data_IF_537678985708
#
_entry.id   IF_537678985708
#
_cell.length_a   1.000
_cell.length_b   1.000
_cell.length_c   1.000
_cell.angle_alpha   90.00
_cell.angle_beta   90.00
_cell.angle_gamma   90.00
#
_symmetry.space_group_name_H-M   'P 1'
#
loop_
_entity.id
_entity.type
_entity.pdbx_description
1 polymer ?
#
# COMPACT_ATOMS: atom_id res chain seq x y z
N UNK A 1 -74.87 30.28 -40.22
CA UNK A 1 -73.96 31.13 -39.26
C UNK A 1 -73.21 29.87 -38.69
N UNK A 2 -71.68 29.75 -38.66
CA UNK A 2 -71.08 28.65 -38.39
C UNK A 2 -71.14 28.98 -36.83
N UNK A 3 -70.81 27.80 -36.23
CA UNK A 3 -70.58 28.29 -34.22
C UNK A 3 -69.55 27.18 -34.29
N UNK A 4 -67.87 28.15 -33.52
CA UNK A 4 -66.85 27.02 -33.58
C UNK A 4 -67.15 26.48 -32.22
N UNK A 5 -66.56 25.04 -32.64
CA UNK A 5 -66.44 23.56 -31.53
C UNK A 5 -65.13 24.54 -30.54
N UNK A 6 -65.30 24.32 -29.24
CA UNK A 6 -64.05 24.55 -28.33
C UNK A 6 -62.83 23.55 -28.35
N UNK A 7 -61.84 24.20 -28.29
CA UNK A 7 -61.19 23.44 -28.28
C UNK A 7 -60.42 22.54 -26.78
N UNK A 8 -60.51 21.46 -26.27
CA UNK A 8 -60.10 20.62 -24.51
C UNK A 8 -59.31 20.70 -24.76
N UNK A 9 -58.29 21.49 -23.72
CA UNK A 9 -56.95 21.64 -23.33
C UNK A 9 -56.57 20.14 -22.72
N UNK A 10 -55.11 19.75 -22.72
CA UNK A 10 -54.59 18.26 -22.30
C UNK A 10 -54.58 18.86 -20.68
N UNK A 11 -54.78 17.43 -19.46
CA UNK A 11 -54.55 17.68 -18.67
C UNK A 11 -52.76 17.73 -17.87
N UNK A 12 -52.96 18.81 -17.27
CA UNK A 12 -51.56 19.15 -16.73
C UNK A 12 -51.40 18.05 -15.81
N UNK A 13 -52.21 17.61 -14.98
CA UNK A 13 -51.86 16.62 -13.88
C UNK A 13 -51.06 15.45 -13.79
N UNK A 14 -50.95 14.84 -15.06
CA UNK A 14 -50.42 13.26 -15.03
C UNK A 14 -48.51 13.63 -15.06
N UNK A 15 -48.06 14.94 -15.66
CA UNK A 15 -46.68 14.99 -15.76
C UNK A 15 -46.17 15.31 -14.54
N UNK A 16 -46.99 16.14 -13.53
CA UNK A 16 -46.57 16.35 -12.19
C UNK A 16 -46.20 15.12 -11.73
N UNK A 17 -46.95 14.03 -11.26
CA UNK A 17 -46.48 12.49 -10.33
C UNK A 17 -45.81 12.13 -11.59
N UNK A 18 -45.39 11.65 -12.82
CA UNK A 18 -44.18 11.69 -13.21
C UNK A 18 -42.58 12.07 -13.01
N UNK A 19 -42.98 13.61 -12.65
CA UNK A 19 -41.62 13.68 -12.41
C UNK A 19 -41.28 13.68 -10.41
N UNK A 20 -42.03 13.80 -9.84
CA UNK A 20 -42.27 13.52 -8.69
C UNK A 20 -41.67 11.95 -8.04
N UNK A 21 -42.15 11.23 -8.89
CA UNK A 21 -41.36 9.93 -9.20
C UNK A 21 -40.11 9.32 -9.69
N UNK A 22 -40.13 10.47 -10.46
CA UNK A 22 -38.57 10.14 -10.94
C UNK A 22 -37.26 11.03 -9.61
N UNK A 23 -37.61 12.12 -9.44
CA UNK A 23 -37.01 12.73 -8.45
C UNK A 23 -36.93 11.85 -6.82
N UNK A 24 -37.39 10.88 -6.75
CA UNK A 24 -37.56 10.26 -5.59
C UNK A 24 -36.66 9.11 -5.61
N UNK A 25 -36.76 8.44 -7.07
CA UNK A 25 -35.80 7.72 -7.66
C UNK A 25 -34.60 7.78 -7.64
N UNK A 26 -34.34 9.43 -8.63
CA UNK A 26 -32.99 10.05 -8.11
C UNK A 26 -32.54 10.06 -7.03
N UNK A 27 -32.84 10.33 -5.84
CA UNK A 27 -32.77 10.94 -4.54
C UNK A 27 -32.56 9.77 -4.01
N UNK A 28 -32.90 8.55 -4.25
CA UNK A 28 -32.79 7.17 -3.51
C UNK A 28 -31.39 6.34 -3.84
N UNK A 29 -31.38 6.92 -5.31
CA UNK A 29 -29.97 6.27 -5.57
C UNK A 29 -28.80 7.03 -5.35
N UNK A 30 -28.79 8.22 -4.79
CA UNK A 30 -28.10 9.26 -4.86
C UNK A 30 -27.77 9.12 -2.91
N UNK A 31 -28.69 8.91 -2.22
CA UNK A 31 -28.60 8.36 -0.87
C UNK A 31 -27.95 6.83 -0.75
N UNK A 32 -28.11 6.08 -1.22
CA UNK A 32 -27.24 4.85 -1.80
C UNK A 32 -25.83 4.85 -2.04
N UNK A 33 -25.40 5.56 -2.61
CA UNK A 33 -24.22 5.81 -3.18
C UNK A 33 -23.27 6.44 -2.21
N UNK A 34 -24.08 7.48 -1.12
CA UNK A 34 -23.36 8.06 -0.26
C UNK A 34 -23.39 7.14 0.62
N UNK A 35 -24.37 6.46 1.20
CA UNK A 35 -23.86 4.79 2.25
C UNK A 35 -23.03 4.38 1.18
N UNK A 36 -22.61 3.69 0.64
CA UNK A 36 -21.41 3.06 -0.20
C UNK A 36 -20.14 3.40 0.09
N UNK A 37 -20.32 4.86 -0.32
CA UNK A 37 -19.09 5.96 0.27
C UNK A 37 -18.33 5.50 1.49
N UNK A 38 -19.89 6.20 2.69
CA UNK A 38 -19.17 6.37 3.63
C UNK A 38 -19.13 5.28 4.32
N UNK A 39 -20.19 4.20 4.26
CA UNK A 39 -19.39 2.39 4.12
C UNK A 39 -18.09 2.15 3.71
N UNK A 40 -17.47 2.88 3.42
CA UNK A 40 -15.80 2.54 2.67
C UNK A 40 -14.78 2.89 3.23
N UNK A 41 -14.85 4.16 4.03
CA UNK A 41 -14.26 4.98 4.52
C UNK A 41 -14.66 4.48 6.06
N UNK A 42 -15.85 4.11 6.67
CA UNK A 42 -15.87 3.41 8.29
C UNK A 42 -15.57 1.69 8.58
N UNK A 43 -15.20 1.09 7.03
CA UNK A 43 -14.94 0.15 7.32
C UNK A 43 -13.49 -0.05 7.14
N UNK A 44 -12.76 0.40 8.04
CA UNK A 44 -11.39 0.39 8.39
C UNK A 44 -11.56 -0.96 8.20
N UNK A 45 -10.06 -1.57 7.47
CA UNK A 45 -10.34 -2.87 7.16
C UNK A 45 -9.77 -3.78 8.65
N UNK A 46 -10.47 -4.25 8.70
CA UNK A 46 -10.44 -5.29 9.92
C UNK A 46 -9.47 -6.47 9.08
N UNK A 47 -9.12 -6.52 8.37
CA UNK A 47 -8.09 -7.62 7.33
C UNK A 47 -6.91 -7.35 6.63
N UNK A 48 -6.82 -6.06 6.80
CA UNK A 48 -5.56 -5.85 6.61
C UNK A 48 -4.32 -6.19 7.32
N UNK A 49 -3.40 -6.95 6.63
CA UNK A 49 -2.40 -7.14 7.98
C UNK A 49 -1.47 -6.20 8.25
N UNK A 50 -0.96 -6.37 9.44
CA UNK A 50 -0.23 -5.15 10.50
C UNK A 50 0.85 -4.75 9.46
N UNK A 51 1.22 -3.93 9.43
CA UNK A 51 2.43 -3.29 8.48
C UNK A 51 3.52 -3.53 9.13
N UNK A 52 3.52 -3.54 10.71
CA UNK A 52 4.74 -3.49 11.30
C UNK A 52 5.19 -5.08 11.23
N UNK A 53 4.14 -6.18 11.23
CA UNK A 53 4.22 -7.58 10.86
C UNK A 53 5.00 -7.69 9.37
N UNK A 54 4.04 -7.31 8.49
CA UNK A 54 4.55 -7.12 6.96
C UNK A 54 6.21 -6.12 6.62
N UNK A 55 6.24 -5.40 7.23
CA UNK A 55 7.84 -4.54 7.53
C UNK A 55 8.96 -5.73 7.78
N UNK A 56 8.53 -6.12 9.19
CA UNK A 56 9.36 -6.98 9.94
C UNK A 56 9.62 -8.00 8.95
N UNK A 57 8.78 -8.53 8.55
CA UNK A 57 8.99 -10.13 7.42
C UNK A 57 9.71 -9.57 6.24
N UNK A 58 9.79 -8.11 5.61
CA UNK A 58 10.37 -7.69 4.50
C UNK A 58 12.18 -7.57 5.09
N UNK A 59 12.26 -6.93 6.29
CA UNK A 59 13.40 -6.72 6.54
C UNK A 59 13.95 -8.37 6.80
N UNK A 60 13.36 -9.54 7.58
CA UNK A 60 13.92 -10.70 7.83
C UNK A 60 13.90 -11.30 6.90
N UNK A 61 13.10 -11.26 5.23
CA UNK A 61 13.77 -11.73 4.22
C UNK A 61 15.16 -11.02 3.61
N UNK A 62 15.21 -9.77 3.83
CA UNK A 62 16.44 -8.74 3.05
C UNK A 62 17.74 -9.32 3.96
N UNK A 63 17.44 -9.61 4.96
CA UNK A 63 18.44 -10.33 5.86
C UNK A 63 19.02 -11.71 5.60
N UNK A 64 18.14 -12.42 5.12
CA UNK A 64 18.04 -14.06 4.93
C UNK A 64 19.36 -13.73 3.28
N UNK A 65 18.95 -12.96 2.37
CA UNK A 65 19.06 -12.76 1.47
C UNK A 65 20.56 -12.48 1.37
N UNK A 66 20.92 -11.26 2.40
CA UNK A 66 21.96 -10.63 2.38
C UNK A 66 23.34 -11.83 3.12
N UNK A 67 22.42 -12.57 4.05
CA UNK A 67 23.44 -13.61 5.04
C UNK A 67 23.70 -14.89 4.10
N UNK A 68 22.60 -15.18 2.98
CA UNK A 68 23.41 -15.98 2.23
C UNK A 68 24.19 -15.61 1.10
N UNK A 69 24.24 -14.71 0.67
CA UNK A 69 25.04 -14.23 -0.10
C UNK A 69 26.35 -13.81 0.73
N UNK A 70 26.39 -13.19 1.79
CA UNK A 70 27.75 -13.46 2.66
C UNK A 70 28.28 -14.80 2.84
N UNK A 71 27.61 -15.58 3.17
CA UNK A 71 27.93 -17.24 3.33
C UNK A 71 29.06 -17.64 2.12
N UNK A 72 28.29 -17.77 1.27
CA UNK A 72 29.09 -17.95 -0.59
C UNK A 72 29.69 -16.89 -0.88
N UNK A 73 29.85 -15.84 -0.52
CA UNK A 73 30.95 -15.04 -0.93
C UNK A 73 31.93 -14.53 -0.54
N UNK A 74 31.64 -14.64 0.87
CA UNK A 74 32.53 -14.01 1.61
C UNK A 74 32.60 -12.72 1.66
N UNK A 75 32.01 -11.71 1.21
CA UNK A 75 31.83 -10.44 1.05
C UNK A 75 30.26 -9.96 1.28
N UNK A 76 30.41 -8.24 1.67
CA UNK A 76 28.91 -7.84 1.22
C UNK A 76 28.56 -7.71 0.06
N UNK A 77 27.28 -8.13 -0.35
CA UNK A 77 26.33 -7.25 -1.54
C UNK A 77 26.80 -5.92 -1.91
N UNK A 78 27.12 -4.85 -1.21
CA UNK A 78 27.32 -3.61 -1.80
C UNK A 78 27.25 -2.53 -0.42
N UNK A 79 27.88 -1.15 -0.68
CA UNK A 79 28.10 -0.23 0.25
C UNK A 79 26.27 0.11 0.56
N UNK A 80 25.83 0.16 -0.43
CA UNK A 80 24.32 0.54 -0.26
C UNK A 80 23.37 0.11 -0.58
N UNK A 81 22.18 0.03 -0.59
CA UNK A 81 20.96 -0.40 -0.54
C UNK A 81 20.59 -0.85 -2.52
N UNK A 82 21.00 0.22 -3.00
CA UNK A 82 20.77 0.05 -4.11
C UNK A 82 21.88 -1.35 -4.33
N UNK A 83 22.83 -0.72 -4.65
CA UNK A 83 24.10 -1.81 -5.29
C UNK A 83 23.83 -3.32 -4.55
N UNK A 84 23.87 -3.45 -2.80
CA UNK A 84 22.89 -4.69 -2.46
C UNK A 84 22.17 -5.43 -3.30
N UNK A 85 21.00 -4.79 -3.43
CA UNK A 85 19.55 -5.32 -4.21
C UNK A 85 20.21 -5.73 -5.89
N UNK A 86 21.10 -4.88 -6.72
CA UNK A 86 21.41 -5.47 -7.95
C UNK A 86 22.28 -6.42 -7.73
N UNK A 87 23.05 -6.83 -6.86
CA UNK A 87 24.41 -7.96 -6.98
C UNK A 87 23.39 -8.88 -6.45
N UNK A 88 22.06 -8.68 -5.27
CA UNK A 88 21.58 -10.17 -4.75
C UNK A 88 20.99 -10.49 -6.24
N UNK A 89 20.29 -9.54 -7.12
CA UNK A 89 19.69 -9.60 -8.30
C UNK A 89 20.65 -10.46 -9.71
N UNK A 90 21.89 -10.22 -9.23
CA UNK A 90 23.03 -10.19 -10.29
C UNK A 90 23.39 -11.81 -9.59
N UNK A 91 22.86 -12.28 -8.52
CA UNK A 91 23.38 -14.00 -7.94
C UNK A 91 22.30 -14.39 -8.12
N UNK A 92 21.31 -14.20 -9.13
CA UNK A 92 20.26 -15.30 -9.30
C UNK A 92 19.08 -14.62 -8.47
N UNK A 93 19.01 -14.29 -7.05
CA UNK A 93 18.03 -13.72 -6.83
C UNK A 93 16.36 -13.23 -7.53
N UNK A 94 15.49 -13.94 -7.85
CA UNK A 94 14.10 -13.35 -8.40
C UNK A 94 13.21 -12.75 -7.86
N UNK A 95 13.46 -11.32 -7.84
CA UNK A 95 12.56 -10.43 -7.12
C UNK A 95 11.40 -10.07 -7.98
N UNK A 96 10.92 -10.31 -9.05
CA UNK A 96 9.85 -10.71 -9.55
C UNK A 96 8.88 -11.97 -8.66
N UNK A 97 9.25 -12.84 -7.84
CA UNK A 97 8.97 -14.10 -7.20
C UNK A 97 7.92 -13.47 -6.15
N UNK A 98 6.52 -14.02 -6.28
CA UNK A 98 5.95 -13.49 -4.44
C UNK A 98 6.94 -13.36 -3.56
N UNK A 99 7.65 -14.06 -3.54
CA UNK A 99 8.49 -14.94 -1.80
C UNK A 99 9.56 -13.48 -1.68
N UNK A 100 10.01 -12.81 -2.59
CA UNK A 100 11.04 -11.26 -2.59
C UNK A 100 10.24 -10.36 -3.37
N UNK A 101 9.61 -9.93 -3.87
CA UNK A 101 8.64 -9.18 -4.52
C UNK A 101 8.72 -7.50 -3.25
N UNK A 102 8.10 -8.18 -1.90
CA UNK A 102 8.28 -7.17 -0.80
C UNK A 102 9.68 -6.55 -0.38
N UNK A 103 10.50 -7.47 -0.78
CA UNK A 103 12.02 -6.28 -0.91
C UNK A 103 12.30 -5.98 -1.81
N UNK A 104 11.98 -6.32 -3.29
CA UNK A 104 12.54 -5.58 -4.14
C UNK A 104 12.82 -4.20 -4.37
N UNK A 105 11.41 -3.36 -3.90
CA UNK A 105 11.64 -1.96 -4.35
C UNK A 105 12.69 -1.28 -2.91
N UNK A 106 13.20 -1.87 -2.06
CA UNK A 106 14.04 -1.23 -0.71
C UNK A 106 13.07 -0.28 0.28
N UNK A 107 12.17 -0.60 0.12
CA UNK A 107 10.54 0.09 1.01
C UNK A 107 10.12 -0.78 1.93
N UNK A 108 10.08 -0.15 2.66
CA UNK A 108 9.08 -0.10 3.93
C UNK A 108 7.59 -0.25 3.82
N UNK A 109 6.49 -0.98 5.04
CA UNK A 109 5.25 -0.76 4.55
C UNK A 109 4.47 0.51 4.35
N UNK A 110 5.60 1.58 4.60
CA UNK A 110 4.64 3.05 4.56
C UNK A 110 5.93 3.95 3.90
N UNK A 111 6.13 3.22 2.99
CA UNK A 111 6.62 3.37 1.49
C UNK A 111 8.68 4.70 2.14
N UNK A 112 8.52 4.65 2.88
CA UNK A 112 10.01 4.42 3.25
C UNK A 112 10.94 3.66 2.97
N UNK A 113 12.21 4.13 2.34
CA UNK A 113 13.20 3.69 2.11
C UNK A 113 14.22 2.86 3.28
N UNK A 114 14.33 1.72 3.57
CA UNK A 114 15.36 1.01 4.25
C UNK A 114 16.99 1.86 4.46
N UNK A 115 17.06 1.75 5.65
CA UNK A 115 18.33 2.21 6.28
C UNK A 115 19.15 1.17 6.02
N UNK A 116 20.39 0.94 5.47
CA UNK A 116 21.26 0.13 5.27
C UNK A 116 22.74 0.95 5.23
N UNK A 117 23.09 0.44 6.36
CA UNK A 117 24.47 1.21 7.33
C UNK A 117 25.60 -0.02 7.41
N UNK A 118 26.60 -0.10 6.46
CA UNK A 118 27.42 -1.56 7.28
C UNK A 118 28.11 -0.24 8.27
N UNK A 119 28.70 -1.12 9.05
CA UNK A 119 29.65 -0.71 10.39
C UNK A 119 31.04 -1.02 10.49
N UNK A 120 31.96 -0.34 10.88
CA UNK A 120 33.09 -0.87 11.16
C UNK A 120 33.42 -2.24 11.74
N UNK A 121 32.48 -2.13 12.60
CA UNK A 121 32.62 -3.43 13.23
C UNK A 121 32.46 -5.10 12.33
N UNK A 122 32.38 -4.95 11.02
CA UNK A 122 31.86 -5.86 10.28
C UNK A 122 30.75 -6.73 10.49
N UNK A 123 29.65 -5.46 10.57
CA UNK A 123 28.21 -5.88 10.37
C UNK A 123 27.29 -4.50 9.87
N UNK A 124 26.00 -5.14 9.33
CA UNK A 124 25.23 -4.59 8.45
C UNK A 124 23.94 -4.40 9.45
N UNK A 125 23.39 -3.18 9.63
CA UNK A 125 22.31 -2.37 9.80
C UNK A 125 21.39 -2.52 9.09
N UNK A 126 20.46 -2.79 8.69
CA UNK A 126 18.89 -2.81 8.04
C UNK A 126 17.49 -2.52 8.57
N UNK A 127 17.46 -0.90 8.36
CA UNK A 127 16.24 -0.70 9.44
C UNK A 127 15.45 0.32 8.79
N UNK A 128 13.50 -0.21 9.10
CA UNK A 128 12.48 0.85 8.85
C UNK A 128 13.22 2.38 9.66
N UNK A 129 12.54 2.98 9.50
CA UNK A 129 11.91 3.66 10.00
C UNK A 129 10.58 4.27 11.16
N UNK A 130 9.79 2.85 10.66
CA UNK A 130 8.55 2.72 11.24
C UNK A 130 7.30 3.80 10.39
N UNK A 131 6.16 3.98 11.18
CA UNK A 131 5.36 4.76 11.01
C UNK A 131 5.13 6.04 11.17
N UNK A 132 6.31 6.56 11.82
CA UNK A 132 6.60 8.07 12.35
C UNK A 132 7.40 9.18 11.49
N UNK A 133 8.32 7.91 10.56
CA UNK A 133 8.69 8.69 9.29
C UNK A 133 10.11 8.86 10.23
N UNK A 134 10.68 8.86 11.59
CA UNK A 134 11.69 9.89 12.32
C UNK A 134 12.83 8.91 12.38
N UNK A 135 14.12 9.36 12.27
CA UNK A 135 14.76 8.42 12.95
C UNK A 135 15.20 8.28 14.16
N UNK A 136 15.22 7.20 14.91
CA UNK A 136 15.07 7.34 16.04
C UNK A 136 16.66 6.48 16.60
N UNK A 137 17.09 5.53 15.77
CA UNK A 137 18.43 4.78 15.66
C UNK A 137 18.04 4.02 16.34
N UNK A 138 17.45 2.55 16.04
CA UNK A 138 16.32 1.52 16.62
C UNK A 138 15.78 1.55 18.00
N UNK A 139 15.31 2.79 17.87
CA UNK A 139 14.19 3.13 19.38
C UNK A 139 12.81 3.87 18.35
N UNK A 140 11.91 4.01 19.79
CA UNK A 140 10.90 4.07 18.97
C UNK A 140 9.99 3.03 18.14
N UNK A 141 9.32 3.27 17.43
CA UNK A 141 8.58 2.19 16.13
C UNK A 141 9.78 1.90 15.20
N UNK A 142 11.00 2.00 15.10
CA UNK A 142 12.02 1.64 14.45
C UNK A 142 12.41 -0.01 14.23
N UNK A 143 12.30 -0.33 13.36
CA UNK A 143 12.41 -2.14 13.37
C UNK A 143 13.59 -2.35 12.76
N UNK A 144 14.63 -3.10 13.44
CA UNK A 144 16.14 -3.32 12.59
C UNK A 144 16.09 -4.25 12.80
N UNK A 145 17.43 -4.75 12.10
CA UNK A 145 18.34 -6.25 12.04
C UNK A 145 20.07 -5.60 12.11
N UNK A 146 20.41 -6.46 12.33
CA UNK A 146 22.04 -6.81 12.55
C UNK A 146 22.45 -7.63 11.71
N UNK A 147 23.28 -7.52 10.89
CA UNK A 147 23.58 -9.30 10.18
C UNK A 147 25.64 -9.04 10.05
N UNK A 148 25.98 -10.08 10.59
CA UNK A 148 27.10 -10.45 10.69
C UNK A 148 27.66 -10.15 9.28
N UNK A 149 28.78 -9.63 8.81
CA UNK A 149 29.31 -9.99 7.29
C UNK A 149 30.80 -10.88 7.80
N UNK A 150 31.15 -11.20 8.61
CA UNK A 150 32.04 -12.14 8.92
C UNK A 150 31.31 -12.98 9.33
N UNK A 151 31.59 -14.64 9.30
CA UNK A 151 31.61 -15.93 9.57
C UNK A 151 32.44 -15.97 11.26
#
# INVERSE_FOLDING_TARGET
MSDPSPATKPPHHRRRILWLLLAAVVGLVALTLIINVVQRELRGPKDQPNPIVLTARQLDQLQLLIQQYVDEHRRSPGQTLEEALQTLADSGVDFDSPDWRSVADGRDTWEHPFIYVPTEQGTLIVRSIGSNGRHEHGGGDDIQRIIKLSP
#
